data_IF_231531811535
#
_entry.id   IF_231531811535
#
_cell.length_a   1.000
_cell.length_b   1.000
_cell.length_c   1.000
_cell.angle_alpha   90.00
_cell.angle_beta   90.00
_cell.angle_gamma   90.00
#
_symmetry.space_group_name_H-M   'P 1'
#
loop_
_entity.id
_entity.type
_entity.pdbx_description
1 polymer ?
#
# COMPACT_ATOMS: atom_id res chain seq x y z
N UNK A 1 -3.66 6.85 31.47
CA UNK A 1 -4.18 5.65 31.18
C UNK A 1 -3.80 5.95 29.20
N UNK A 2 -3.57 7.42 28.49
CA UNK A 2 -3.37 7.36 27.58
C UNK A 2 -1.85 6.97 26.90
N UNK A 3 -1.24 7.50 28.13
CA UNK A 3 0.47 6.99 27.89
C UNK A 3 0.59 5.26 27.52
N UNK A 4 -0.09 4.48 28.35
CA UNK A 4 -0.21 3.27 28.47
C UNK A 4 -0.74 3.02 26.83
N UNK A 5 -1.69 3.42 26.14
CA UNK A 5 -2.23 3.01 25.19
C UNK A 5 -0.80 3.40 23.81
N UNK A 6 -0.59 4.64 23.86
CA UNK A 6 0.99 4.71 22.83
C UNK A 6 1.52 3.90 23.21
N UNK A 7 2.62 3.84 24.18
CA UNK A 7 2.99 2.85 24.50
C UNK A 7 3.25 1.41 24.31
N UNK A 8 1.54 1.12 24.36
CA UNK A 8 1.08 0.00 24.33
C UNK A 8 1.21 -0.72 22.88
N UNK A 9 0.58 -2.12 23.03
CA UNK A 9 0.43 -3.08 21.80
C UNK A 9 -0.20 -2.23 21.03
N UNK A 10 -1.57 -1.52 21.17
CA UNK A 10 -2.61 -0.95 19.97
C UNK A 10 -1.95 0.38 19.50
N UNK A 11 -1.18 1.49 20.16
CA UNK A 11 -0.35 2.43 19.76
C UNK A 11 0.82 1.97 18.67
N UNK A 12 1.40 0.93 18.71
CA UNK A 12 2.47 0.17 17.87
C UNK A 12 1.95 -0.03 16.43
N UNK A 13 0.67 -0.92 16.84
CA UNK A 13 0.13 -1.48 15.45
C UNK A 13 -0.85 -0.25 15.00
N UNK A 14 -1.45 0.40 15.64
CA UNK A 14 -1.99 1.67 14.94
C UNK A 14 -0.67 2.74 13.84
N UNK A 15 0.52 3.00 14.97
CA UNK A 15 1.86 3.56 13.89
C UNK A 15 2.13 2.96 13.02
N UNK A 16 2.32 1.46 12.99
CA UNK A 16 2.99 0.63 11.76
C UNK A 16 1.70 0.73 10.77
N UNK A 17 0.39 0.80 11.15
CA UNK A 17 -0.38 0.42 10.52
C UNK A 17 -0.83 1.88 9.48
N UNK A 18 -0.70 2.62 9.93
CA UNK A 18 -0.59 4.12 9.58
C UNK A 18 0.70 4.87 8.56
N UNK A 19 1.80 4.18 9.03
CA UNK A 19 2.84 4.20 7.51
C UNK A 19 2.89 3.42 6.61
N UNK A 20 2.59 1.84 6.77
CA UNK A 20 2.33 1.23 5.59
C UNK A 20 1.33 1.88 4.92
N UNK A 21 0.34 1.96 5.06
CA UNK A 21 -1.03 2.84 4.45
C UNK A 21 -0.60 4.26 3.70
N UNK A 22 0.28 5.33 4.40
CA UNK A 22 1.49 6.05 3.69
C UNK A 22 2.21 6.16 2.78
N UNK A 23 2.84 5.25 3.22
CA UNK A 23 4.01 4.68 1.94
C UNK A 23 2.82 3.63 0.25
N UNK A 24 2.18 2.94 0.65
CA UNK A 24 1.29 2.69 -0.54
C UNK A 24 0.54 3.67 -1.29
N UNK A 25 0.22 4.26 -0.27
CA UNK A 25 -0.82 5.37 -0.96
C UNK A 25 0.14 6.17 -1.72
N UNK A 26 1.19 7.20 -1.38
CA UNK A 26 2.40 7.78 -1.96
C UNK A 26 2.93 7.01 -3.49
N UNK A 27 2.99 5.68 -3.06
CA UNK A 27 3.64 4.85 -4.12
C UNK A 27 2.74 4.90 -5.41
N UNK A 28 1.22 4.25 -4.61
CA UNK A 28 -0.13 4.99 -5.88
C UNK A 28 -0.29 5.96 -6.52
N UNK A 29 -0.46 6.98 -5.68
CA UNK A 29 -0.14 8.23 -6.42
C UNK A 29 0.75 8.79 -7.31
N UNK A 30 2.16 8.43 -6.88
CA UNK A 30 3.34 8.49 -7.56
C UNK A 30 3.39 7.92 -9.40
N UNK A 31 2.46 6.61 -9.46
CA UNK A 31 2.26 5.90 -10.68
C UNK A 31 1.39 6.74 -11.00
N UNK A 32 -0.11 7.16 -10.57
CA UNK A 32 -1.07 8.34 -11.25
C UNK A 32 -0.29 9.66 -11.63
N UNK A 33 0.15 10.03 -11.35
CA UNK A 33 1.32 11.71 -11.36
C UNK A 33 2.43 10.73 -12.87
N UNK A 34 2.93 9.84 -12.87
CA UNK A 34 4.04 9.97 -13.71
C UNK A 34 3.42 9.63 -14.92
N UNK A 35 3.55 9.90 -16.11
CA UNK A 35 3.78 9.37 -17.35
C UNK A 35 5.31 9.05 -17.71
N UNK A 36 5.91 9.00 -16.90
CA UNK A 36 7.17 8.72 -17.73
C UNK A 36 7.63 7.83 -18.30
N UNK A 37 8.09 7.80 -19.24
CA UNK A 37 8.89 6.63 -20.33
C UNK A 37 8.18 5.50 -19.70
N UNK A 38 8.11 4.62 -20.12
CA UNK A 38 8.21 3.25 -20.08
C UNK A 38 9.52 2.62 -20.68
N UNK A 39 10.30 3.38 -19.79
CA UNK A 39 12.13 2.63 -20.25
C UNK A 39 11.96 1.11 -19.87
N UNK A 40 12.18 0.48 -20.67
CA UNK A 40 12.08 -1.11 -20.49
C UNK A 40 13.18 -1.37 -19.40
N UNK A 41 13.00 -1.66 -17.99
CA UNK A 41 12.98 -1.79 -16.89
C UNK A 41 13.76 -3.41 -17.03
N UNK A 42 15.25 -3.35 -16.80
CA UNK A 42 15.83 -4.96 -16.55
C UNK A 42 15.66 -5.27 -15.62
N UNK A 43 15.09 -6.11 -15.26
CA UNK A 43 14.65 -7.32 -13.89
C UNK A 43 15.92 -7.71 -13.88
N UNK A 44 17.33 -7.79 -13.64
CA UNK A 44 18.75 -8.61 -13.67
C UNK A 44 18.53 -9.22 -12.41
N UNK A 45 18.14 -8.68 -11.61
CA UNK A 45 17.66 -9.54 -9.77
C UNK A 45 16.71 -10.72 -9.90
N UNK A 46 15.55 -10.31 -10.49
CA UNK A 46 14.43 -11.68 -10.62
C UNK A 46 14.99 -12.82 -11.38
N UNK A 47 15.85 -12.27 -12.84
CA UNK A 47 17.07 -13.32 -13.72
C UNK A 47 17.96 -14.06 -13.17
N UNK A 48 18.48 -13.70 -11.94
CA UNK A 48 19.65 -14.26 -11.24
C UNK A 48 18.41 -15.63 -10.11
N UNK A 49 17.69 -14.58 -9.80
CA UNK A 49 16.94 -15.84 -8.62
C UNK A 49 15.94 -16.67 -9.46
N UNK A 50 15.72 -16.41 -10.60
CA UNK A 50 15.19 -17.68 -11.44
C UNK A 50 15.49 -18.72 -11.69
N UNK A 51 17.65 -18.87 -11.76
CA UNK A 51 18.27 -19.53 -11.81
C UNK A 51 18.10 -20.75 -11.04
N UNK A 52 17.86 -20.51 -9.95
CA UNK A 52 17.85 -21.47 -8.72
C UNK A 52 17.19 -22.15 -9.29
N UNK A 53 17.65 -23.68 -8.06
CA UNK A 53 17.17 -24.85 -9.13
C UNK A 53 15.64 -25.17 -8.17
N UNK A 54 15.82 -24.90 -6.87
CA UNK A 54 14.66 -24.65 -6.40
C UNK A 54 13.27 -23.88 -6.80
N UNK A 55 13.66 -22.91 -7.19
CA UNK A 55 12.76 -21.70 -7.35
C UNK A 55 12.43 -22.05 -8.58
N UNK A 56 12.88 -22.65 -9.77
CA UNK A 56 12.70 -23.04 -11.23
C UNK A 56 12.11 -23.97 -10.99
N UNK A 57 12.06 -25.21 -10.46
CA UNK A 57 10.83 -26.16 -9.98
C UNK A 57 9.71 -25.92 -9.53
N UNK A 58 9.50 -24.77 -8.83
CA UNK A 58 8.08 -24.12 -7.89
C UNK A 58 7.53 -23.29 -9.38
N UNK A 59 8.49 -22.92 -10.05
CA UNK A 59 8.07 -21.42 -10.94
C UNK A 59 7.45 -22.87 -12.16
N UNK A 60 8.15 -23.66 -12.40
CA UNK A 60 7.46 -24.63 -13.50
C UNK A 60 6.41 -24.87 -13.06
N UNK A 61 6.53 -26.08 -11.86
CA UNK A 61 4.87 -27.03 -11.61
C UNK A 61 3.84 -25.77 -11.59
N UNK A 62 3.95 -24.57 -11.08
CA UNK A 62 2.71 -23.52 -11.26
C UNK A 62 2.42 -23.28 -12.29
N UNK A 63 2.91 -23.08 -13.28
CA UNK A 63 3.32 -22.29 -14.66
C UNK A 63 2.60 -23.35 -15.44
N UNK A 64 2.85 -24.95 -15.68
CA UNK A 64 2.28 -25.89 -16.32
C UNK A 64 1.20 -25.84 -15.55
N UNK A 65 0.77 -25.81 -14.32
CA UNK A 65 -0.50 -26.36 -13.89
C UNK A 65 -1.67 -25.05 -14.21
N UNK A 66 -1.07 -24.31 -14.06
CA UNK A 66 -1.71 -22.60 -14.82
C UNK A 66 -1.64 -21.85 -16.09
N UNK A 67 -1.16 -23.48 -17.17
CA UNK A 67 -1.17 -22.46 -18.33
C UNK A 67 -2.05 -21.48 -18.80
N UNK A 68 -3.27 -21.67 -19.07
CA UNK A 68 -4.21 -20.80 -19.35
C UNK A 68 -4.42 -19.32 -18.81
N UNK A 69 -3.89 -19.44 -17.59
CA UNK A 69 -3.81 -18.25 -16.88
C UNK A 69 -2.27 -17.59 -17.12
N UNK A 70 -1.33 -18.43 -16.94
CA UNK A 70 -0.21 -17.46 -17.93
C UNK A 70 0.01 -17.03 -19.48
N UNK A 71 -0.75 -17.44 -19.71
CA UNK A 71 -1.17 -16.93 -21.23
C UNK A 71 -1.61 -15.56 -21.56
N UNK A 72 -3.02 -15.46 -20.28
CA UNK A 72 -3.60 -14.26 -20.51
C UNK A 72 -2.65 -13.39 -20.19
N UNK A 73 -2.20 -13.65 -18.35
CA UNK A 73 -1.08 -12.53 -17.94
C UNK A 73 -0.16 -11.82 -19.14
N UNK A 74 0.50 -13.19 -19.65
CA UNK A 74 1.57 -12.85 -20.56
C UNK A 74 0.87 -11.62 -22.11
N UNK A 75 0.04 -12.23 -22.33
CA UNK A 75 -1.15 -11.17 -23.41
C UNK A 75 -1.01 -10.03 -22.70
N UNK A 76 -1.64 -9.79 -21.70
CA UNK A 76 -1.67 -8.41 -20.26
C UNK A 76 -0.69 -7.75 -20.39
N UNK A 77 0.74 -8.32 -20.28
CA UNK A 77 1.89 -7.54 -20.25
C UNK A 77 2.55 -7.31 -21.22
N UNK A 78 2.22 -8.33 -22.26
CA UNK A 78 2.49 -7.45 -23.84
C UNK A 78 1.89 -6.15 -24.39
N UNK A 79 0.22 -6.28 -23.43
CA UNK A 79 -0.28 -4.88 -24.11
C UNK A 79 0.35 -3.70 -23.26
N UNK A 80 0.95 -4.11 -22.44
CA UNK A 80 1.67 -3.14 -21.70
C UNK A 80 2.55 -2.88 -21.79
N UNK A 81 2.78 -3.32 -22.99
CA UNK A 81 5.16 -3.20 -23.27
C UNK A 81 5.75 -3.50 -21.71
N UNK A 82 5.33 -4.01 -21.21
CA UNK A 82 5.98 -4.54 -19.99
C UNK A 82 7.27 -5.93 -20.27
N UNK A 83 8.48 -5.60 -19.90
CA UNK A 83 9.23 -6.33 -20.40
C UNK A 83 9.46 -7.85 -19.39
N UNK A 84 8.79 -7.73 -18.25
CA UNK A 84 8.59 -8.48 -17.29
C UNK A 84 7.96 -9.81 -17.69
N UNK A 85 8.28 -11.41 -17.82
CA UNK A 85 7.85 -12.29 -18.00
C UNK A 85 6.90 -12.69 -16.89
N UNK A 86 5.57 -13.38 -17.35
CA UNK A 86 4.77 -13.89 -16.05
C UNK A 86 5.43 -15.06 -15.30
N UNK A 87 6.67 -15.45 -15.31
CA UNK A 87 7.04 -16.37 -14.30
C UNK A 87 8.24 -15.74 -13.23
N UNK A 88 8.63 -14.01 -14.12
CA UNK A 88 8.94 -13.59 -12.79
C UNK A 88 8.39 -12.40 -12.36
N UNK A 89 7.34 -12.10 -13.08
CA UNK A 89 5.86 -11.65 -12.17
C UNK A 89 5.79 -12.45 -10.78
N UNK A 90 5.23 -13.94 -11.01
CA UNK A 90 5.16 -15.10 -10.01
C UNK A 90 6.29 -14.80 -8.67
N UNK A 91 7.68 -14.90 -9.26
CA UNK A 91 8.68 -15.22 -8.35
C UNK A 91 8.54 -13.64 -7.62
N UNK A 92 8.23 -12.30 -8.14
CA UNK A 92 8.12 -11.47 -7.71
C UNK A 92 6.88 -11.05 -6.19
N UNK A 93 5.85 -12.11 -6.68
CA UNK A 93 4.63 -12.62 -5.80
C UNK A 93 4.73 -13.26 -4.75
N UNK A 94 6.23 -14.35 -5.00
CA UNK A 94 6.75 -15.41 -3.68
C UNK A 94 7.52 -14.67 -2.83
N UNK A 95 8.22 -13.66 -3.06
CA UNK A 95 9.54 -12.46 -2.28
C UNK A 95 8.40 -11.91 -1.82
N UNK A 96 7.56 -10.58 -2.15
CA UNK A 96 7.34 -10.29 -1.63
C UNK A 96 6.40 -11.01 0.08
N UNK A 97 5.50 -12.19 -0.49
CA UNK A 97 5.26 -12.55 0.24
C UNK A 97 5.73 -13.37 1.68
N UNK A 98 7.06 -13.73 0.79
CA UNK A 98 8.16 -14.09 2.21
C UNK A 98 8.57 -12.88 2.82
N UNK A 99 8.72 -11.40 2.47
CA UNK A 99 9.24 -10.81 3.01
C UNK A 99 8.17 -9.90 3.86
N UNK A 100 6.73 -10.37 3.56
CA UNK A 100 5.47 -9.96 4.12
C UNK A 100 5.90 -10.96 5.45
N UNK A 101 6.09 -12.01 5.37
CA UNK A 101 5.54 -13.08 6.38
C UNK A 101 6.74 -12.77 7.67
N UNK A 102 7.87 -12.60 6.74
CA UNK A 102 9.28 -12.51 7.92
C UNK A 102 9.02 -10.76 8.84
N UNK A 103 8.49 -9.22 7.86
CA UNK A 103 8.30 -8.51 8.60
C UNK A 103 7.32 -8.22 9.73
N UNK A 104 6.22 -9.15 9.72
CA UNK A 104 5.15 -9.36 10.29
C UNK A 104 5.55 -9.91 11.55
N UNK A 105 6.66 -11.30 11.05
CA UNK A 105 6.93 -12.36 12.51
C UNK A 105 7.94 -11.17 13.54
N UNK A 106 8.86 -10.38 12.87
CA UNK A 106 9.67 -9.25 13.07
C UNK A 106 8.71 -8.41 14.07
N UNK A 107 7.58 -7.69 13.44
CA UNK A 107 6.85 -6.44 14.50
C UNK A 107 6.04 -7.13 15.37
N UNK A 108 5.24 -8.56 15.45
CA UNK A 108 4.99 -9.42 16.50
C UNK A 108 6.31 -10.06 17.64
N UNK A 109 7.10 -10.14 17.29
CA UNK A 109 8.07 -10.46 18.19
C UNK A 109 8.68 -8.75 18.80
N UNK A 110 8.74 -7.81 18.25
CA UNK A 110 9.03 -6.40 18.66
C UNK A 110 7.88 -5.69 19.73
N UNK A 111 6.82 -6.15 19.40
CA UNK A 111 5.53 -5.81 20.37
C UNK A 111 5.57 -6.74 21.50
N UNK A 112 5.84 -7.89 21.60
CA UNK A 112 5.77 -8.44 22.81
C UNK A 112 7.16 -8.14 23.20
N UNK A 113 8.38 -8.00 22.71
CA UNK A 113 9.59 -7.65 23.38
C UNK A 113 9.25 -6.12 24.57
N UNK A 114 9.11 -5.14 23.41
CA UNK A 114 8.39 -3.75 23.87
C UNK A 114 7.49 -3.95 24.89
N UNK A 115 6.45 -4.31 24.89
CA UNK A 115 5.26 -5.05 25.75
C UNK A 115 5.91 -5.86 27.67
N UNK A 116 7.07 -6.37 26.99
CA UNK A 116 7.66 -7.15 28.63
C UNK A 116 8.73 -6.29 29.35
N UNK A 117 9.66 -5.18 28.48
CA UNK A 117 10.06 -4.09 28.75
C UNK A 117 8.81 -2.97 29.60
N UNK A 118 8.09 -3.05 28.96
CA UNK A 118 6.57 -1.61 29.29
C UNK A 118 6.36 -2.37 30.31
N UNK A 119 5.83 -3.77 30.85
CA UNK A 119 5.61 -4.42 32.07
C UNK A 119 6.64 -4.20 33.35
N UNK A 120 7.67 -4.69 33.03
CA UNK A 120 8.80 -4.28 34.19
C UNK A 120 9.15 -2.79 34.17
N UNK A 121 9.02 -1.75 33.51
CA UNK A 121 9.24 -0.48 33.78
C UNK A 121 8.62 0.68 34.31
N UNK A 122 7.55 0.59 33.50
CA UNK A 122 6.49 1.28 34.21
C UNK A 122 5.02 0.81 35.10
N UNK A 123 5.40 1.79 35.93
CA UNK A 123 4.05 0.96 36.77
C UNK A 123 3.14 2.05 36.34
N UNK A 124 1.85 1.99 36.69
CA UNK A 124 0.79 3.23 35.77
C UNK A 124 0.77 3.71 37.37
N UNK A 125 0.16 4.78 37.55
CA UNK A 125 -0.35 5.76 38.25
C UNK A 125 -0.86 5.26 39.51
N UNK A 126 -0.89 5.25 40.63
CA UNK A 126 -1.41 4.50 41.72
C UNK A 126 -2.58 5.65 42.61
N UNK A 127 -2.78 7.14 42.05
CA UNK A 127 -3.47 8.18 42.42
C UNK A 127 -4.77 7.77 42.67
N UNK A 128 -5.46 6.98 41.65
CA UNK A 128 -7.03 6.36 41.80
C UNK A 128 -6.89 5.26 42.74
N UNK A 129 -6.22 4.60 43.24
CA UNK A 129 -6.37 2.77 44.59
C UNK A 129 -5.85 3.76 45.83
N UNK A 130 -4.80 4.32 45.56
CA UNK A 130 -3.46 4.96 47.31
C UNK A 130 -4.12 6.54 47.14
N UNK A 131 -5.20 7.33 47.04
CA UNK A 131 -6.02 8.60 47.52
C UNK A 131 -5.07 9.37 48.51
N UNK A 132 -4.44 8.41 49.00
CA UNK A 132 -3.94 9.19 50.85
C UNK A 132 -2.17 9.32 50.34
N UNK A 133 -1.85 8.76 49.57
CA UNK A 133 -0.10 8.99 49.71
C UNK A 133 0.20 10.44 49.08
N UNK A 134 1.36 10.81 49.66
CA UNK A 134 2.55 11.78 49.20
C UNK A 134 2.99 11.32 48.09
N UNK A 135 3.72 12.08 46.85
CA UNK A 135 4.02 12.05 46.02
C UNK A 135 5.49 11.15 45.95
N UNK A 136 6.33 11.20 46.97
CA UNK A 136 7.66 10.72 47.19
C UNK A 136 7.03 9.07 48.14
N UNK A 137 6.15 8.91 48.60
CA UNK A 137 5.65 8.16 48.98
C UNK A 137 5.05 7.22 47.48
N UNK A 138 4.30 7.19 46.69
CA UNK A 138 3.47 6.84 45.44
C UNK A 138 5.20 6.50 44.68
N UNK A 139 6.27 7.27 44.35
CA UNK A 139 7.75 6.97 43.85
C UNK A 139 8.28 5.37 44.50
N UNK A 140 8.48 5.29 46.13
CA UNK A 140 8.82 4.41 46.63
C UNK A 140 7.89 2.85 46.42
N UNK A 141 6.70 2.97 46.88
CA UNK A 141 5.49 2.23 46.14
C UNK A 141 5.81 1.34 44.59
N UNK A 142 6.57 2.38 43.53
CA UNK A 142 6.62 2.57 41.90
C UNK A 142 7.56 1.34 42.01
N UNK A 143 9.04 1.94 42.71
CA UNK A 143 9.94 1.39 42.73
C UNK A 143 10.63 -0.16 43.49
N UNK A 144 9.77 0.15 44.78
CA UNK A 144 9.38 -1.33 44.76
C UNK A 144 8.75 -2.63 44.35
N UNK A 145 7.45 -1.87 43.75
CA UNK A 145 6.72 -3.23 42.97
C UNK A 145 7.77 -3.34 41.42
N UNK A 146 8.61 -2.33 41.08
CA UNK A 146 9.27 -2.67 40.13
C UNK A 146 10.67 -3.48 40.27
N UNK A 147 11.19 -3.16 41.71
CA UNK A 147 12.09 -4.18 41.88
C UNK A 147 11.36 -5.65 42.41
N UNK A 148 10.65 -5.95 43.04
CA UNK A 148 9.69 -7.21 43.43
C UNK A 148 9.68 -7.87 41.98
N UNK A 149 9.11 -7.17 41.01
CA UNK A 149 8.69 -7.64 39.32
C UNK A 149 9.67 -8.45 39.34
N UNK A 150 10.77 -7.78 39.22
CA UNK A 150 12.03 -7.88 38.51
C UNK A 150 12.75 -8.89 39.30
N UNK A 151 12.59 -9.11 40.38
CA UNK A 151 13.26 -10.34 41.01
C UNK A 151 12.08 -11.74 40.63
N UNK A 152 11.07 -11.73 40.65
CA UNK A 152 9.83 -12.64 40.54
C UNK A 152 9.53 -13.29 39.40
N UNK A 153 10.25 -12.39 38.38
CA UNK A 153 9.39 -12.69 37.09
C UNK A 153 10.07 -14.21 35.98
N UNK A 154 11.14 -14.57 37.01
CA UNK A 154 11.31 -15.83 36.60
C UNK A 154 11.37 -17.33 37.68
N UNK A 155 10.47 -17.14 38.59
CA UNK A 155 10.28 -17.72 39.86
C UNK A 155 8.91 -18.41 39.73
N UNK A 156 9.15 -20.08 39.23
CA UNK A 156 8.07 -20.76 39.23
C UNK A 156 6.81 -20.82 39.97
N UNK A 157 6.98 -20.69 41.47
CA UNK A 157 5.70 -20.93 42.47
C UNK A 157 6.04 -19.85 42.96
N UNK A 158 5.23 -18.84 42.27
CA UNK A 158 4.92 -17.53 43.28
C UNK A 158 3.35 -17.27 43.68
N UNK A 159 2.91 -17.50 45.01
CA UNK A 159 1.71 -17.15 45.55
C UNK A 159 1.72 -15.70 46.21
N UNK A 160 0.40 -15.23 46.12
CA UNK A 160 0.12 -13.93 46.34
C UNK A 160 0.94 -13.75 47.82
N UNK A 161 0.42 -14.95 48.58
CA UNK A 161 0.67 -15.13 50.03
C UNK A 161 2.27 -14.86 50.65
N UNK A 162 3.41 -15.67 49.77
CA UNK A 162 4.45 -15.16 49.99
C UNK A 162 5.22 -14.04 49.29
N UNK A 163 4.55 -13.43 48.67
CA UNK A 163 4.75 -11.70 48.38
C UNK A 163 4.40 -10.83 49.44
N UNK A 164 3.20 -11.57 50.17
CA UNK A 164 2.65 -10.53 51.04
C UNK A 164 3.56 -11.33 52.86
N UNK A 165 3.90 -12.23 53.05
CA UNK A 165 4.93 -12.93 53.55
C UNK A 165 6.32 -12.07 53.78
N UNK A 166 6.71 -11.53 52.19
CA UNK A 166 8.16 -11.02 52.12
C UNK A 166 7.95 -9.28 52.48
N UNK A 167 6.90 -8.58 52.38
CA UNK A 167 7.02 -7.30 52.34
C UNK A 167 5.95 -6.92 53.84
N UNK A 168 5.50 -7.80 54.35
CA UNK A 168 5.08 -8.16 55.67
C UNK A 168 6.83 -8.28 56.56
N UNK A 169 7.51 -9.20 56.35
CA UNK A 169 8.49 -9.11 56.75
C UNK A 169 9.56 -8.16 56.91
N UNK A 170 9.40 -7.16 55.70
CA UNK A 170 10.75 -6.33 55.18
C UNK A 170 10.10 -4.95 56.14
N UNK A 171 9.08 -4.68 56.39
CA UNK A 171 7.99 -3.81 57.02
C UNK A 171 8.39 -2.59 56.25
N UNK A 172 8.08 -2.22 55.04
CA UNK A 172 8.24 -1.41 53.96
C UNK A 172 7.01 -0.47 54.07
N UNK A 173 5.91 -1.23 54.38
CA UNK A 173 4.08 -0.61 54.70
C UNK A 173 3.74 -0.34 55.76
N UNK A 174 3.38 0.41 56.58
CA UNK A 174 2.91 -0.39 58.01
C UNK A 174 1.37 -0.93 57.65
N UNK A 175 0.80 -0.90 56.89
CA UNK A 175 -0.40 -0.97 56.36
C UNK A 175 -0.76 -2.02 55.87
N UNK A 176 -1.58 -3.06 56.65
CA UNK A 176 -1.24 -4.26 55.98
C UNK A 176 -2.40 -4.23 54.42
N UNK A 177 -3.21 -3.87 54.50
CA UNK A 177 -4.17 -3.62 53.36
C UNK A 177 -3.65 -2.97 52.08
N UNK A 178 -2.86 -1.99 52.38
CA UNK A 178 -1.67 -1.51 51.06
C UNK A 178 -0.69 -2.47 50.74
N UNK A 179 0.00 -3.49 51.53
CA UNK A 179 0.83 -4.70 51.13
C UNK A 179 -0.16 -5.53 50.68
N UNK A 180 -1.53 -6.06 51.04
CA UNK A 180 -1.75 -6.71 49.95
C UNK A 180 -2.18 -6.59 48.82
N UNK A 181 -2.38 -4.56 48.47
CA UNK A 181 -2.58 -4.58 47.06
C UNK A 181 -1.60 -4.54 46.31
N UNK A 182 -0.32 -4.14 46.76
CA UNK A 182 0.52 -4.28 46.33
C UNK A 182 1.28 -5.64 46.02
N UNK A 183 0.89 -6.43 46.85
CA UNK A 183 1.32 -7.46 46.68
C UNK A 183 0.43 -8.36 45.13
N UNK A 184 -0.89 -7.93 45.17
CA UNK A 184 -1.74 -8.38 44.24
C UNK A 184 -1.20 -7.61 43.11
N UNK A 185 -0.60 -6.83 42.74
CA UNK A 185 -0.11 -5.73 41.42
C UNK A 185 1.26 -6.61 41.25
N UNK A 186 1.93 -6.83 41.80
CA UNK A 186 3.40 -7.77 41.81
C UNK A 186 3.20 -8.52 41.06
N UNK A 187 1.49 -9.84 41.21
CA UNK A 187 1.66 -10.94 41.49
C UNK A 187 0.96 -10.77 39.84
N UNK A 188 0.06 -10.25 39.51
CA UNK A 188 -0.65 -9.64 38.10
C UNK A 188 0.70 -9.53 36.79
N UNK A 189 1.43 -8.91 37.44
CA UNK A 189 2.30 -8.37 36.31
C UNK A 189 3.30 -9.60 36.00
N UNK A 190 3.64 -10.03 36.95
CA UNK A 190 4.35 -10.99 37.09
C UNK A 190 3.62 -12.17 36.40
N UNK A 191 2.94 -12.76 36.48
CA UNK A 191 1.60 -13.01 35.41
C UNK A 191 1.34 -12.75 34.03
N UNK A 192 1.22 -11.44 33.90
CA UNK A 192 1.31 -10.80 32.49
C UNK A 192 2.27 -10.97 31.66
N UNK A 193 4.12 -10.83 32.57
CA UNK A 193 5.41 -10.99 32.51
C UNK A 193 5.08 -12.43 31.48
N UNK A 194 4.69 -13.24 31.83
CA UNK A 194 4.95 -14.76 31.96
C UNK A 194 3.99 -15.12 30.33
N UNK A 195 2.96 -14.72 30.24
CA UNK A 195 1.93 -14.60 29.51
C UNK A 195 2.00 -13.93 27.97
N UNK A 196 3.41 -12.93 28.34
CA UNK A 196 3.59 -12.29 27.03
C UNK A 196 4.78 -13.28 26.33
N UNK A 197 4.18 -14.38 25.45
CA UNK A 197 4.70 -14.81 24.34
C UNK A 197 4.09 -14.88 23.27
N UNK A 198 4.95 -15.63 22.17
CA UNK A 198 4.02 -15.83 20.63
C UNK A 198 2.93 -16.40 20.76
N UNK A 199 1.60 -16.10 20.49
CA UNK A 199 0.58 -16.76 20.73
C UNK A 199 0.47 -17.63 19.03
N UNK A 200 0.33 -19.00 19.54
CA UNK A 200 -0.03 -19.43 17.93
C UNK A 200 -1.11 -18.87 16.70
N UNK A 201 -1.92 -18.23 17.26
CA UNK A 201 -3.26 -17.66 16.35
C UNK A 201 -2.24 -15.97 15.69
N UNK A 202 -1.52 -15.70 16.42
CA UNK A 202 -0.44 -14.52 15.77
C UNK A 202 0.29 -14.94 14.62
N UNK A 203 0.71 -16.27 14.62
CA UNK A 203 1.73 -17.10 13.58
C UNK A 203 0.50 -17.19 12.56
N UNK A 204 -0.59 -17.23 12.86
CA UNK A 204 -1.70 -17.42 11.41
C UNK A 204 -2.20 -16.24 10.90
N UNK A 205 -2.24 -14.98 11.82
CA UNK A 205 -2.26 -13.85 11.50
C UNK A 205 -1.22 -13.67 10.19
N UNK A 206 -0.22 -13.38 10.74
CA UNK A 206 0.98 -13.80 10.19
C UNK A 206 1.50 -14.18 8.27
N UNK A 207 0.73 -15.50 8.36
CA UNK A 207 0.69 -15.98 7.09
C UNK A 207 -0.96 -15.72 6.64
N UNK A 208 -1.74 -15.30 7.44
CA UNK A 208 -2.87 -13.97 6.27
C UNK A 208 -2.07 -13.03 5.97
N UNK A 209 -1.57 -11.89 6.89
CA UNK A 209 -0.50 -10.92 5.89
C UNK A 209 -0.21 -11.57 4.77
N UNK A 210 0.95 -12.54 4.95
CA UNK A 210 1.80 -12.81 4.18
C UNK A 210 0.83 -13.36 2.40
N UNK A 211 0.08 -14.12 2.87
CA UNK A 211 -1.49 -14.57 1.46
C UNK A 211 -1.60 -12.64 0.80
N UNK A 212 -1.90 -12.43 1.67
CA UNK A 212 -2.65 -10.41 0.88
C UNK A 212 -1.50 -10.15 -0.14
N UNK A 213 -0.38 -10.33 0.75
CA UNK A 213 1.05 -9.77 0.29
C UNK A 213 1.44 -10.46 -1.05
N UNK A 214 0.64 -11.85 -1.13
CA UNK A 214 1.36 -12.73 -2.68
C UNK A 214 0.32 -11.84 -3.88
N UNK A 215 -0.61 -11.11 -3.50
CA UNK A 215 -1.39 -10.80 -4.31
C UNK A 215 -1.43 -9.10 -4.69
N UNK A 216 -0.63 -8.53 -4.01
CA UNK A 216 0.04 -7.22 -3.99
C UNK A 216 0.52 -6.97 -5.35
N UNK A 217 1.14 -7.62 -5.59
CA UNK A 217 2.28 -7.07 -7.14
C UNK A 217 1.68 -7.33 -8.33
N UNK A 218 0.08 -8.11 -8.52
CA UNK A 218 -0.67 -8.76 -9.25
C UNK A 218 -1.47 -7.62 -9.40
N UNK A 219 -2.20 -7.17 -8.02
CA UNK A 219 -3.04 -5.80 -7.99
C UNK A 219 -2.14 -4.44 -8.78
N UNK A 220 -1.24 -4.46 -8.55
CA UNK A 220 -0.16 -3.37 -9.07
C UNK A 220 0.06 -3.33 -10.42
N UNK A 221 -0.06 -4.23 -10.92
CA UNK A 221 -0.02 -4.56 -12.28
C UNK A 221 -1.19 -4.42 -12.87
N UNK A 222 -2.25 -4.81 -12.22
CA UNK A 222 -3.66 -4.24 -12.89
C UNK A 222 -4.33 -2.74 -13.22
N UNK A 223 -3.28 -1.46 -12.08
CA UNK A 223 -3.40 -0.72 -11.57
C UNK A 223 -2.60 0.30 -12.63
N UNK A 224 -1.64 -0.57 -12.87
CA UNK A 224 -0.63 -0.08 -14.14
C UNK A 224 -1.72 -0.05 -15.24
N UNK A 225 -2.20 -1.23 -15.90
CA UNK A 225 -3.05 -1.32 -16.89
C UNK A 225 -4.23 0.09 -17.26
N UNK A 226 -4.93 0.02 -16.07
CA UNK A 226 -5.43 1.16 -15.90
C UNK A 226 -5.08 2.52 -15.85
N UNK A 227 -4.02 2.84 -15.03
CA UNK A 227 -3.74 3.68 -15.71
C UNK A 227 -3.17 4.16 -17.03
N UNK A 228 -2.37 3.06 -17.80
CA UNK A 228 -2.00 2.76 -18.97
C UNK A 228 -3.29 3.33 -20.16
N UNK A 229 -4.28 2.62 -20.23
CA UNK A 229 -5.41 2.31 -20.99
C UNK A 229 -5.87 4.15 -20.66
N UNK A 230 -5.90 4.96 -19.54
CA UNK A 230 -5.97 6.29 -19.39
C UNK A 230 -5.18 7.57 -20.04
N UNK A 231 -3.65 7.09 -20.21
CA UNK A 231 -2.33 7.55 -21.22
C UNK A 231 -2.96 7.40 -22.73
N UNK A 232 -3.35 6.31 -23.07
CA UNK A 232 -3.27 6.09 -24.29
C UNK A 232 -5.02 7.00 -24.84
N UNK A 233 -5.78 6.86 -24.10
CA UNK A 233 -6.81 7.67 -24.16
C UNK A 233 -6.76 9.77 -24.03
N UNK A 234 -5.44 9.82 -23.65
CA UNK A 234 -5.41 11.31 -23.15
C UNK A 234 -4.62 11.22 -24.55
N UNK A 235 -3.57 10.54 -25.23
CA UNK A 235 -3.06 11.07 -25.94
C UNK A 235 -3.53 10.87 -27.49
N UNK A 236 -4.20 9.58 -27.46
CA UNK A 236 -5.56 9.89 -29.24
C UNK A 236 -6.46 11.27 -28.72
N UNK A 237 -6.31 11.60 -27.89
CA UNK A 237 -7.49 12.69 -27.76
C UNK A 237 -6.59 13.90 -28.35
N UNK A 238 -5.38 14.02 -27.91
CA UNK A 238 -3.86 14.89 -28.22
C UNK A 238 -3.77 14.31 -29.28
N UNK A 239 -3.56 13.50 -30.13
CA UNK A 239 -3.22 13.26 -31.60
C UNK A 239 -4.31 14.12 -32.12
N UNK A 240 -5.90 14.36 -31.92
CA UNK A 240 -7.30 14.15 -32.83
C UNK A 240 -7.02 15.63 -32.68
N UNK A 241 -6.37 16.48 -31.43
CA UNK A 241 -5.91 17.95 -31.76
C UNK A 241 -5.00 18.09 -32.31
N UNK A 242 -4.07 17.69 -32.69
CA UNK A 242 -2.49 17.82 -33.42
C UNK A 242 -3.60 17.72 -35.06
N UNK A 243 -3.79 17.01 -35.28
CA UNK A 243 -4.66 15.89 -36.77
C UNK A 243 -6.07 17.85 -37.39
N UNK A 244 -6.19 17.74 -36.10
CA UNK A 244 -7.57 19.02 -36.44
C UNK A 244 -6.68 20.38 -36.87
N UNK A 245 -5.44 21.10 -36.10
CA UNK A 245 -4.83 21.75 -36.15
C UNK A 245 -4.33 21.87 -37.63
N UNK A 246 -3.93 20.62 -38.21
CA UNK A 246 -2.24 20.39 -38.91
C UNK A 246 -3.10 20.02 -40.20
N UNK A 247 -4.75 19.48 -40.33
CA UNK A 247 -5.15 19.24 -41.70
C UNK A 247 -6.07 20.37 -42.78
N UNK A 248 -5.81 21.58 -41.89
CA UNK A 248 -5.85 23.04 -42.51
C UNK A 248 -4.73 23.76 -42.99
N UNK A 249 -3.20 23.01 -43.00
CA UNK A 249 -2.45 23.51 -43.69
C UNK A 249 -2.27 22.66 -44.80
N UNK A 250 -1.73 24.47 -45.71
CA UNK A 250 -1.71 23.79 -46.86
C UNK A 250 -0.47 22.77 -47.23
N UNK A 251 -0.71 21.46 -48.26
CA UNK A 251 0.81 21.01 -48.78
C UNK A 251 0.73 20.10 -47.55
N UNK A 252 -0.21 19.74 -46.29
CA UNK A 252 0.82 18.55 -45.45
C UNK A 252 0.79 17.39 -45.99
N UNK A 253 2.09 16.36 -45.61
CA UNK A 253 1.75 15.25 -45.75
C UNK A 253 1.23 14.24 -45.09
N UNK A 254 0.80 13.28 -45.16
CA UNK A 254 0.73 12.18 -43.68
C UNK A 254 2.06 11.69 -42.79
N UNK A 255 3.13 11.61 -43.38
CA UNK A 255 4.23 11.62 -42.97
C UNK A 255 4.69 13.07 -42.21
N UNK A 256 4.57 14.05 -42.42
CA UNK A 256 4.94 15.40 -41.78
C UNK A 256 3.60 15.03 -40.77
N UNK A 257 2.30 14.70 -40.07
CA UNK A 257 1.64 14.99 -39.93
C UNK A 257 2.02 13.55 -38.83
N UNK A 258 2.89 12.34 -39.17
CA UNK A 258 2.93 10.81 -38.02
C UNK A 258 4.21 11.91 -37.43
N UNK A 259 5.20 12.23 -37.94
CA UNK A 259 6.06 13.20 -37.34
C UNK A 259 6.11 14.41 -36.23
N UNK A 260 4.98 15.35 -36.45
CA UNK A 260 4.19 16.04 -35.55
C UNK A 260 3.77 14.90 -34.08
N UNK A 261 2.77 13.72 -34.61
CA UNK A 261 1.94 13.14 -33.51
C UNK A 261 3.62 12.53 -32.53
N UNK A 262 4.87 11.90 -33.62
CA UNK A 262 5.89 11.69 -32.37
C UNK A 262 6.46 12.40 -31.17
N UNK A 263 6.67 14.16 -31.95
CA UNK A 263 7.02 14.96 -30.98
C UNK A 263 5.80 14.78 -29.55
N UNK A 264 4.96 14.76 -29.73
CA UNK A 264 4.08 14.43 -28.00
C UNK A 264 3.17 13.55 -28.20
N UNK A 265 3.88 12.07 -28.64
CA UNK A 265 4.03 10.65 -28.45
C UNK A 265 4.79 10.06 -27.25
N UNK A 266 4.30 9.64 -26.37
CA UNK A 266 4.44 9.04 -25.11
C UNK A 266 4.37 7.57 -25.16
N UNK A 267 3.41 6.86 -24.90
CA UNK A 267 3.05 5.77 -25.05
C UNK A 267 2.91 5.40 -26.45
N UNK A 268 2.29 5.84 -27.44
CA UNK A 268 2.62 5.52 -28.85
C UNK A 268 3.59 5.98 -29.84
N UNK A 269 4.87 6.37 -28.56
CA UNK A 269 6.03 6.64 -29.87
C UNK A 269 6.70 5.94 -30.37
N UNK A 270 6.97 5.17 -29.54
CA UNK A 270 8.14 3.43 -30.23
C UNK A 270 7.49 3.25 -31.57
N UNK A 271 6.22 2.63 -31.79
CA UNK A 271 5.43 2.17 -32.80
C UNK A 271 5.45 3.47 -33.81
N UNK A 272 5.18 4.71 -33.57
CA UNK A 272 5.17 5.70 -34.98
C UNK A 272 6.65 6.11 -35.30
N UNK A 273 7.22 6.08 -34.44
CA UNK A 273 9.00 6.00 -34.85
C UNK A 273 9.59 5.10 -35.61
N UNK A 274 8.78 3.82 -35.19
CA UNK A 274 9.34 2.58 -36.61
C UNK A 274 8.71 2.83 -37.87
N UNK A 275 7.17 3.33 -37.95
CA UNK A 275 6.16 3.44 -38.78
C UNK A 275 7.34 4.74 -39.83
N UNK A 276 7.65 5.61 -39.11
CA UNK A 276 7.99 6.78 -40.07
C UNK A 276 9.32 6.45 -40.32
N UNK A 277 10.23 5.54 -39.82
CA UNK A 277 11.40 4.87 -39.89
C UNK A 277 11.00 4.04 -41.42
N UNK A 278 10.12 3.47 -41.50
CA UNK A 278 9.81 2.44 -42.55
C UNK A 278 8.78 2.86 -43.77
N UNK A 279 8.73 4.24 -43.50
CA UNK A 279 7.33 4.51 -44.51
C UNK A 279 8.02 5.08 -45.69
N UNK A 280 9.17 5.54 -45.76
CA UNK A 280 9.85 5.17 -47.38
C UNK A 280 9.83 4.39 -48.39
N UNK A 281 9.65 2.94 -47.39
CA UNK A 281 10.21 1.55 -47.95
C UNK A 281 8.58 1.26 -48.49
N UNK A 282 7.57 1.98 -47.92
CA UNK A 282 6.03 1.52 -48.45
C UNK A 282 5.30 2.14 -47.23
N UNK A 283 4.81 3.19 -47.34
CA UNK A 283 3.59 3.89 -46.94
C UNK A 283 2.22 2.96 -46.27
N UNK A 284 1.69 2.54 -46.89
CA UNK A 284 0.75 1.72 -46.65
C UNK A 284 0.87 0.63 -46.13
N UNK A 285 2.37 -0.24 -45.80
CA UNK A 285 2.85 -1.37 -45.13
C UNK A 285 3.11 -0.76 -44.20
N UNK A 286 3.47 0.08 -43.95
CA UNK A 286 4.25 1.09 -42.51
C UNK A 286 2.97 1.51 -41.77
N UNK A 287 2.37 2.28 -42.09
CA UNK A 287 1.03 2.31 -41.42
C UNK A 287 -0.28 0.96 -41.18
N UNK A 288 -0.10 -0.06 -42.10
CA UNK A 288 -0.43 -1.32 -41.72
C UNK A 288 0.35 -1.89 -40.50
N UNK A 289 1.64 -2.25 -40.48
CA UNK A 289 2.35 -2.60 -39.90
C UNK A 289 2.08 -1.83 -38.54
N UNK A 290 2.14 -0.73 -38.69
CA UNK A 290 1.60 0.29 -37.17
C UNK A 290 -0.06 -0.01 -36.32
N UNK A 291 -0.68 -0.01 -37.08
CA UNK A 291 -1.98 -0.46 -36.86
C UNK A 291 -1.89 -2.33 -36.08
N UNK A 292 -1.32 -2.94 -36.83
CA UNK A 292 -1.66 -4.36 -36.53
C UNK A 292 -0.66 -4.52 -35.08
N UNK A 293 0.33 -3.86 -34.68
CA UNK A 293 1.03 -3.65 -33.41
C UNK A 293 0.28 -3.24 -32.35
N UNK A 294 -0.09 -2.09 -32.49
CA UNK A 294 -0.92 -1.73 -31.36
C UNK A 294 -1.84 -2.55 -31.55
N UNK A 295 -2.76 -2.69 -29.79
CA UNK A 295 -4.05 -3.08 -29.45
C UNK A 295 -5.29 -2.18 -29.16
N UNK A 296 -5.00 -1.20 -28.91
CA UNK A 296 -5.32 0.01 -28.70
C UNK A 296 -6.63 0.71 -29.54
N UNK A 297 -7.77 0.68 -29.78
CA UNK A 297 -8.72 0.71 -30.59
C UNK A 297 -8.88 1.80 -31.56
N UNK A 298 -9.09 2.95 -30.40
CA UNK A 298 -9.49 4.24 -31.36
C UNK A 298 -7.78 4.61 -31.96
N UNK A 299 -6.95 4.31 -31.24
CA UNK A 299 -5.76 4.43 -32.06
C UNK A 299 -5.35 3.88 -33.63
N UNK A 300 -6.12 2.45 -33.22
CA UNK A 300 -6.26 1.89 -34.66
C UNK A 300 -7.16 2.50 -35.94
N UNK A 301 -8.45 3.54 -35.51
CA UNK A 301 -9.11 4.48 -35.70
C UNK A 301 -8.41 5.15 -36.88
N UNK A 302 -7.56 5.79 -35.98
CA UNK A 302 -6.79 6.93 -36.19
C UNK A 302 -5.58 6.75 -37.54
N UNK A 303 -4.91 5.25 -37.28
CA UNK A 303 -4.28 4.92 -38.50
C UNK A 303 -5.20 4.47 -39.40
N UNK A 304 -6.13 3.40 -39.30
CA UNK A 304 -7.17 3.15 -40.69
C UNK A 304 -7.42 4.76 -41.20
N UNK A 305 -7.63 5.45 -40.68
CA UNK A 305 -7.54 7.40 -40.86
C UNK A 305 -6.44 7.94 -41.86
N UNK A 306 -5.44 7.78 -41.56
CA UNK A 306 -4.32 8.08 -42.36
C UNK A 306 -4.13 7.10 -43.27
N UNK A 307 -4.49 5.93 -43.36
CA UNK A 307 -4.38 4.71 -44.42
C UNK A 307 -5.12 5.51 -45.87
N UNK A 308 -6.59 5.87 -45.32
CA UNK A 308 -7.75 6.66 -46.05
C UNK A 308 -6.71 7.95 -46.89
N UNK A 309 -6.33 8.54 -46.30
CA UNK A 309 -5.63 10.18 -46.85
C UNK A 309 -4.52 9.91 -48.22
N UNK A 310 -4.62 8.72 -48.24
CA UNK A 310 -3.91 8.11 -49.50
C UNK A 310 -5.18 8.33 -51.07
N UNK A 311 -6.11 8.02 -50.71
CA UNK A 311 -7.40 7.85 -51.49
C UNK A 311 -8.25 9.40 -51.57
N UNK A 312 -7.80 9.93 -50.40
CA UNK A 312 -9.18 11.07 -50.00
C UNK A 312 -8.49 12.20 -49.20
N UNK A 313 -8.37 13.52 -49.61
CA UNK A 313 -7.78 14.41 -48.99
C UNK A 313 -8.28 14.71 -47.35
N UNK A 314 -7.65 14.70 -46.56
CA UNK A 314 -7.17 14.53 -44.81
C UNK A 314 -8.37 15.04 -43.93
N UNK A 315 -9.25 16.33 -44.45
CA UNK A 315 -10.06 16.87 -44.69
C UNK A 315 -11.67 15.59 -44.69
N UNK A 316 -11.34 14.83 -45.92
CA UNK A 316 -12.50 13.59 -45.75
C UNK A 316 -12.55 12.78 -44.85
N UNK A 317 -11.19 12.56 -44.98
CA UNK A 317 -10.35 11.24 -43.73
C UNK A 317 -10.77 11.02 -42.34
N UNK A 318 -10.59 12.17 -41.62
CA UNK A 318 -11.23 12.53 -40.52
C UNK A 318 -12.24 13.87 -40.37
N UNK A 319 -13.09 13.20 -41.47
CA UNK A 319 -14.53 14.17 -41.25
C UNK A 319 -15.38 14.22 -40.04
N UNK A 320 -15.50 13.00 -39.30
CA UNK A 320 -15.51 12.77 -37.99
C UNK A 320 -15.20 14.17 -36.20
N UNK A 321 -13.62 14.16 -36.68
CA UNK A 321 -13.02 15.38 -36.37
C UNK A 321 -13.19 17.07 -36.64
N UNK A 322 -13.89 16.76 -38.02
CA UNK A 322 -14.14 18.15 -38.24
C UNK A 322 -15.54 19.20 -38.28
N UNK A 323 -16.56 17.89 -37.77
CA UNK A 323 -17.76 17.75 -38.10
C UNK A 323 -18.54 18.64 -36.76
N UNK A 324 -17.78 19.08 -36.14
CA UNK A 324 -17.89 19.77 -35.01
C UNK A 324 -16.98 21.14 -34.90
N UNK A 325 -16.36 21.53 -35.71
CA UNK A 325 -16.06 23.04 -35.69
C UNK A 325 -16.18 24.03 -34.73
N UNK A 326 -17.53 24.52 -34.19
CA UNK A 326 -17.96 25.50 -33.48
C UNK A 326 -17.33 25.00 -32.18
N UNK A 327 -17.50 23.45 -31.81
CA UNK A 327 -17.37 23.34 -30.72
C UNK A 327 -16.13 23.00 -30.08
N UNK A 328 -15.40 22.78 -31.13
CA UNK A 328 -13.98 21.74 -31.22
C UNK A 328 -13.56 22.56 -29.40
N UNK A 329 -13.48 23.63 -29.26
CA UNK A 329 -12.64 24.35 -28.04
C UNK A 329 -13.27 23.94 -27.06
N UNK A 330 -14.31 23.58 -26.65
CA UNK A 330 -15.22 23.20 -25.77
C UNK A 330 -15.06 21.95 -24.95
N UNK A 331 -15.29 21.00 -26.20
CA UNK A 331 -15.17 19.76 -26.09
C UNK A 331 -13.69 19.26 -25.64
N UNK A 332 -12.82 20.07 -26.57
CA UNK A 332 -11.48 19.37 -25.77
C UNK A 332 -11.01 20.16 -24.70
N UNK A 333 -11.76 21.26 -23.45
CA UNK A 333 -11.82 21.72 -22.50
C UNK A 333 -12.58 20.62 -21.71
N UNK A 334 -13.66 20.15 -22.25
CA UNK A 334 -14.17 19.25 -21.64
C UNK A 334 -13.23 17.21 -21.08
N UNK A 335 -12.99 17.07 -22.67
CA UNK A 335 -12.18 15.82 -22.41
C UNK A 335 -10.61 16.00 -21.73
N UNK A 336 -10.59 17.03 -21.47
CA UNK A 336 -9.50 17.20 -20.34
C UNK A 336 -9.95 17.84 -18.93
N UNK A 337 -11.10 18.27 -18.87
CA UNK A 337 -11.70 18.49 -17.57
C UNK A 337 -11.92 16.83 -16.96
N UNK A 338 -12.77 15.63 -17.91
CA UNK A 338 -12.61 14.80 -17.75
C UNK A 338 -11.54 13.82 -17.71
N UNK A 339 -10.62 13.84 -18.41
CA UNK A 339 -9.39 13.01 -17.97
C UNK A 339 -8.64 13.57 -16.48
N UNK A 340 -8.69 15.53 -16.32
CA UNK A 340 -7.96 15.49 -14.90
C UNK A 340 -9.23 14.40 -13.86
N UNK A 341 -10.23 14.69 -14.06
CA UNK A 341 -11.15 14.10 -12.99
C UNK A 341 -11.23 12.72 -13.02
N UNK A 342 -11.27 12.15 -13.86
CA UNK A 342 -10.86 10.52 -13.71
C UNK A 342 -9.48 9.87 -12.56
N UNK A 343 -8.35 10.64 -13.11
CA UNK A 343 -7.17 10.70 -12.33
C UNK A 343 -7.58 10.87 -10.72
N UNK A 344 -8.23 11.84 -10.71
CA UNK A 344 -8.48 12.85 -9.26
C UNK A 344 -9.76 11.92 -9.00
N UNK A 345 -11.05 11.13 -9.47
CA UNK A 345 -11.10 9.93 -8.35
C UNK A 345 -11.06 9.29 -8.11
N UNK A 346 -9.46 8.45 -8.55
CA UNK A 346 -8.97 7.42 -7.93
C UNK A 346 -7.78 7.97 -7.12
N UNK A 347 -7.54 9.33 -7.14
CA UNK A 347 -6.28 9.85 -6.23
C UNK A 347 -6.88 9.93 -4.79
N UNK A 348 -8.21 11.01 -5.43
CA UNK A 348 -8.90 11.72 -3.79
C UNK A 348 -9.15 10.61 -2.76
N UNK A 349 -9.77 9.56 -3.04
CA UNK A 349 -10.29 9.10 -2.22
C UNK A 349 -9.10 8.27 -1.23
N UNK A 350 -8.38 7.81 -1.98
CA UNK A 350 -6.78 7.00 -2.02
C UNK A 350 -6.11 7.97 -1.28
N UNK A 351 -5.93 9.05 -0.74
CA UNK A 351 -5.32 10.22 -0.09
C UNK A 351 -5.98 10.78 0.95
N UNK A 352 -7.31 9.90 1.19
CA UNK A 352 -7.98 10.05 2.36
C UNK A 352 -7.67 9.02 3.53
N UNK A 353 -7.25 7.60 2.79
CA UNK A 353 -6.61 6.93 3.84
C UNK A 353 -5.77 7.24 5.09
N UNK A 354 -4.46 7.49 4.90
CA UNK A 354 -3.36 8.06 5.64
C UNK A 354 -3.64 8.88 6.80
N UNK A 355 -4.87 10.02 6.28
CA UNK A 355 -5.44 11.20 7.52
C UNK A 355 -6.60 10.52 8.45
N UNK A 356 -7.57 9.24 7.85
CA UNK A 356 -8.07 9.01 8.06
C UNK A 356 -7.76 7.98 9.02
N UNK A 357 -6.43 7.10 9.22
CA UNK A 357 -6.19 6.31 10.08
C UNK A 357 -5.02 7.14 11.29
N UNK A 358 -4.74 8.57 10.96
CA UNK A 358 -3.84 9.62 12.03
C UNK A 358 -5.20 10.21 12.93
N UNK A 359 -6.26 10.34 12.34
CA UNK A 359 -7.57 11.17 13.18
C UNK A 359 -7.80 10.21 14.06
N UNK A 360 -8.25 8.45 13.68
CA UNK A 360 -8.43 7.29 14.83
C UNK A 360 -6.92 7.18 15.78
N UNK A 361 -5.86 7.43 14.89
CA UNK A 361 -4.96 7.34 16.51
C UNK A 361 -5.18 8.25 16.94
N UNK A 362 -5.15 9.20 17.06
CA UNK A 362 -5.26 10.58 17.69
C UNK A 362 -6.79 10.38 18.52
N UNK A 363 -8.02 10.05 18.05
CA UNK A 363 -9.38 9.91 18.96
C UNK A 363 -9.65 8.54 19.49
N UNK A 364 -9.41 7.52 19.08
CA UNK A 364 -9.17 6.41 19.49
C UNK A 364 -9.02 6.24 21.24
N UNK A 365 -7.72 6.51 21.29
CA UNK A 365 -7.48 6.80 22.81
C UNK A 365 -8.37 7.46 23.78
N UNK A 366 -9.05 8.47 23.34
CA UNK A 366 -9.32 9.39 24.01
C UNK A 366 -11.02 9.20 24.13
N UNK A 367 -11.43 8.26 23.15
CA UNK A 367 -12.98 7.49 23.05
C UNK A 367 -13.04 6.41 24.26
N UNK A 368 -11.70 5.57 24.55
CA UNK A 368 -11.54 4.77 25.55
C UNK A 368 -11.78 5.14 26.64
N UNK A 369 -10.62 5.89 27.04
CA UNK A 369 -10.72 6.71 28.30
C UNK A 369 -11.56 7.53 28.56
N UNK A 370 -12.61 7.97 27.80
CA UNK A 370 -13.90 8.91 27.96
C UNK A 370 -15.06 8.44 28.42
N UNK A 371 -15.05 6.38 27.66
CA UNK A 371 -15.94 5.21 28.17
C UNK A 371 -15.70 4.59 29.37
N UNK A 372 -14.22 4.85 29.68
CA UNK A 372 -13.91 4.21 31.37
C UNK A 372 -14.60 5.07 32.18
N UNK A 373 -13.96 6.46 31.99
CA UNK A 373 -14.67 7.21 32.75
C UNK A 373 -16.63 7.51 32.97
N UNK A 374 -16.64 7.50 32.15
CA UNK A 374 -18.41 7.10 32.13
C UNK A 374 -19.01 5.86 32.95
N UNK A 375 -18.05 4.49 32.44
CA UNK A 375 -18.44 3.17 33.32
C UNK A 375 -18.11 3.37 34.86
N UNK A 376 -17.06 4.06 35.25
CA UNK A 376 -16.85 4.16 36.15
C UNK A 376 -17.62 5.13 37.58
N UNK A 377 -18.20 5.98 36.70
CA UNK A 377 -19.58 7.10 37.43
C UNK A 377 -20.38 6.53 37.60
N UNK A 378 -21.02 5.28 36.43
CA UNK A 378 -22.17 4.52 36.72
C UNK A 378 -22.13 3.48 37.76
N UNK A 379 -20.60 3.20 37.62
CA UNK A 379 -20.15 2.12 38.91
C UNK A 379 -20.48 3.03 40.16
N UNK A 380 -20.02 4.22 40.63
CA UNK A 380 -20.05 5.11 41.39
C UNK A 380 -21.50 5.40 41.91
N UNK A 381 -22.67 5.39 41.19
CA UNK A 381 -23.72 5.68 40.81
C UNK A 381 -24.64 4.47 41.42
N UNK A 382 -24.44 3.40 40.94
CA UNK A 382 -24.84 2.15 41.50
C UNK A 382 -24.97 1.89 43.28
N UNK A 383 -23.40 2.34 43.56
CA UNK A 383 -23.29 1.92 45.29
C UNK A 383 -23.61 2.74 45.64
N UNK A 384 -24.03 4.10 45.43
CA UNK A 384 -25.16 4.70 46.45
C UNK A 384 -26.35 4.43 45.91
#
# INVERSE_FOLDING_TARGET
ELDTFYNGKPGIILVTTTLITTLAVYVLNNYLKETNQFLPKEYRYLKRLEKVKVIKRALDNYTEKHYGKTILLRDTLKQMGETISPRQLLLRRMITSMLAFILSLLLVFYIHQNSRILILTRVPDLSSEFMVMNQSQQEMVKETIRSKVNAYKDMGDLTKEKILQELDGEKTFYNTRLNESIAERILDRVIQYRQEYLKWYELILCFGIAFIAFYIPYWMVLFKKKILQMSMEDEVNQFHSIIYMSMYIDHITVKDLLEELELFAVVFKQSIQECINNYNSGEIEALTALKEKESYPPFRRLVDNLIRCDVMSMEKAFDEISSDRENYHDRRKQENEISVQKKADIAKPLSWLPTGFVMAYLTLPLLLASIDELRMFKEAMQNI
#
